data_IF_933012535140
#
_entry.id   IF_933012535140
#
_cell.length_a   1.000
_cell.length_b   1.000
_cell.length_c   1.000
_cell.angle_alpha   90.00
_cell.angle_beta   90.00
_cell.angle_gamma   90.00
#
_symmetry.space_group_name_H-M   'P 1'
#
loop_
_entity.id
_entity.type
_entity.pdbx_description
1 polymer ?
#
# COMPACT_ATOMS: atom_id res chain seq x y z
N UNK A 1 -7.96 -2.70 13.78
CA UNK A 1 -6.45 -3.46 14.26
C UNK A 1 -6.07 -5.02 13.25
N UNK A 2 -5.01 -4.29 12.58
CA UNK A 2 -4.20 -5.46 11.97
C UNK A 2 -3.06 -5.27 11.38
N UNK A 3 -2.37 -4.34 12.45
CA UNK A 3 -1.03 -3.78 12.01
C UNK A 3 0.14 -4.34 12.53
N UNK A 4 0.09 -5.94 12.86
CA UNK A 4 1.23 -6.62 13.55
C UNK A 4 1.65 -7.84 13.08
N UNK A 5 1.10 -8.20 11.96
CA UNK A 5 1.42 -8.93 10.68
C UNK A 5 2.81 -9.10 10.13
N UNK A 6 4.06 -9.92 10.81
CA UNK A 6 5.54 -9.49 9.68
C UNK A 6 5.09 -9.10 8.45
N UNK A 7 6.33 -8.42 8.17
CA UNK A 7 6.42 -7.66 6.68
C UNK A 7 4.97 -7.75 5.50
N UNK A 8 4.45 -7.17 6.56
CA UNK A 8 3.11 -6.12 6.02
C UNK A 8 3.45 -4.90 5.49
N UNK A 9 3.75 -4.13 4.15
CA UNK A 9 4.01 -2.99 3.61
C UNK A 9 2.85 -2.27 4.23
N UNK A 10 1.55 -2.92 3.88
CA UNK A 10 0.43 -1.89 3.29
C UNK A 10 -1.00 -2.68 3.81
N UNK A 11 -1.88 -2.14 4.43
CA UNK A 11 -3.29 -3.14 4.28
C UNK A 11 -4.49 -1.95 4.09
N UNK A 12 -5.04 -2.16 2.84
CA UNK A 12 -6.20 -1.18 2.59
C UNK A 12 -8.04 -2.09 2.45
N UNK A 13 -8.63 -1.17 3.35
CA UNK A 13 -10.02 -2.02 2.56
C UNK A 13 -10.44 -2.01 1.50
N UNK A 14 -10.75 -3.03 1.01
CA UNK A 14 -11.40 -3.36 -0.41
C UNK A 14 -12.86 -3.64 -0.63
N UNK A 15 -13.64 -2.98 0.64
CA UNK A 15 -15.15 -3.43 0.84
C UNK A 15 -15.45 -4.43 1.55
N UNK A 16 -16.82 -5.07 1.70
CA UNK A 16 -17.37 -5.86 3.14
C UNK A 16 -16.73 -7.13 3.00
N UNK A 17 -16.44 -7.58 4.45
CA UNK A 17 -15.18 -8.66 4.50
C UNK A 17 -13.98 -8.95 3.64
N UNK A 18 -13.60 -7.82 2.94
CA UNK A 18 -12.31 -7.38 2.24
C UNK A 18 -11.44 -7.00 2.39
N UNK A 19 -10.03 -7.60 2.47
CA UNK A 19 -8.96 -6.53 3.04
C UNK A 19 -8.08 -7.05 1.71
N UNK A 20 -7.29 -5.97 1.04
CA UNK A 20 -6.21 -5.93 0.50
C UNK A 20 -4.63 -6.23 1.29
N UNK A 21 -4.25 -6.64 1.35
CA UNK A 21 -2.93 -6.56 2.11
C UNK A 21 -1.26 -6.67 0.88
N UNK A 22 -0.51 -5.33 0.99
CA UNK A 22 0.54 -5.54 0.35
C UNK A 22 2.07 -6.27 1.33
N UNK A 23 2.34 -7.37 0.90
CA UNK A 23 3.24 -8.02 1.62
C UNK A 23 4.63 -7.80 0.76
N UNK A 24 6.33 -7.08 1.37
CA UNK A 24 7.27 -7.48 0.83
C UNK A 24 7.49 -8.60 -0.35
N UNK A 25 7.37 -9.96 0.35
CA UNK A 25 7.44 -10.89 -0.19
C UNK A 25 6.24 -11.75 0.09
N UNK A 26 5.51 -11.76 -1.19
CA UNK A 26 4.47 -12.94 -0.76
C UNK A 26 4.96 -14.26 -0.49
N UNK A 27 5.46 -15.10 -1.15
CA UNK A 27 5.85 -16.46 -1.18
C UNK A 27 6.41 -16.84 -0.06
N UNK A 28 7.41 -15.56 0.39
CA UNK A 28 7.94 -16.05 2.61
C UNK A 28 6.68 -15.82 3.43
N UNK A 29 6.04 -14.52 2.94
CA UNK A 29 5.24 -14.34 4.77
C UNK A 29 3.62 -14.34 3.91
N UNK A 30 3.13 -15.12 3.37
CA UNK A 30 1.91 -15.93 2.94
C UNK A 30 1.52 -16.90 4.07
N UNK A 31 2.46 -17.57 4.61
CA UNK A 31 2.25 -18.67 5.87
C UNK A 31 2.27 -18.14 7.06
N UNK A 32 2.98 -17.09 7.22
CA UNK A 32 2.64 -16.21 8.47
C UNK A 32 1.38 -15.45 8.73
N UNK A 33 0.74 -14.74 7.18
CA UNK A 33 -0.50 -14.31 7.31
C UNK A 33 -1.43 -15.23 7.47
N UNK A 34 -1.59 -16.55 6.92
CA UNK A 34 -2.64 -17.58 7.05
C UNK A 34 -2.23 -18.12 8.18
N UNK A 35 -1.23 -18.36 9.40
CA UNK A 35 -1.09 -18.51 10.40
C UNK A 35 -1.97 -17.39 11.34
N UNK A 36 -1.40 -16.15 11.17
CA UNK A 36 -2.21 -15.09 11.93
C UNK A 36 -3.54 -15.05 11.70
N UNK A 37 -4.11 -15.51 10.79
CA UNK A 37 -5.67 -15.35 10.64
C UNK A 37 -6.17 -16.37 10.99
N UNK A 38 -5.47 -17.72 11.05
CA UNK A 38 -5.96 -19.12 11.61
C UNK A 38 -6.06 -18.90 13.24
N UNK A 39 -5.07 -17.85 13.87
CA UNK A 39 -4.75 -17.84 15.20
C UNK A 39 -5.53 -17.08 15.82
N UNK A 40 -6.64 -16.00 14.82
CA UNK A 40 -7.81 -15.54 15.38
C UNK A 40 -9.14 -15.97 15.33
N UNK A 41 -9.02 -17.02 14.75
CA UNK A 41 -10.44 -18.01 14.48
C UNK A 41 -11.17 -17.84 13.59
N UNK A 42 -10.17 -16.62 12.98
CA UNK A 42 -11.46 -15.91 11.05
C UNK A 42 -10.63 -16.90 9.91
N UNK A 43 -11.86 -17.38 9.75
CA UNK A 43 -12.13 -18.59 8.55
C UNK A 43 -11.56 -17.80 6.98
N UNK A 44 -10.53 -17.95 6.25
CA UNK A 44 -10.52 -17.89 5.08
C UNK A 44 -11.27 -18.44 3.80
N UNK A 45 -11.88 -17.71 3.50
CA UNK A 45 -13.14 -18.43 1.72
C UNK A 45 -12.35 -18.21 0.92
N UNK A 46 -10.86 -17.82 0.85
CA UNK A 46 -10.58 -17.31 -0.37
C UNK A 46 -9.34 -16.13 -0.68
N UNK A 47 -8.23 -16.88 -0.74
CA UNK A 47 -6.93 -16.16 -1.42
C UNK A 47 -6.41 -16.43 -2.33
N UNK A 48 -5.99 -14.61 -2.57
CA UNK A 48 -5.60 -14.87 -4.24
C UNK A 48 -4.28 -13.82 -4.32
N UNK A 49 -3.39 -14.29 -4.61
CA UNK A 49 -1.89 -13.75 -4.87
C UNK A 49 -1.35 -13.65 -6.40
N UNK A 50 -1.73 -12.00 -6.12
CA UNK A 50 -0.81 -11.45 -7.96
C UNK A 50 0.63 -11.11 -7.66
N UNK A 51 1.91 -11.72 -7.96
CA UNK A 51 2.39 -11.10 -8.62
C UNK A 51 2.37 -9.48 -9.64
N UNK A 52 2.95 -8.44 -9.29
CA UNK A 52 2.98 -7.36 -10.18
C UNK A 52 3.71 -7.61 -11.30
N UNK A 53 2.76 -6.61 -12.05
CA UNK A 53 3.77 -6.80 -13.17
C UNK A 53 4.78 -5.63 -13.54
N UNK A 54 5.54 -5.92 -14.50
CA UNK A 54 6.37 -4.41 -14.74
C UNK A 54 6.02 -3.46 -15.02
N UNK A 55 4.90 -3.45 -15.77
CA UNK A 55 4.45 -2.22 -16.28
C UNK A 55 3.67 -1.44 -14.67
N UNK A 56 3.09 -1.94 -13.90
CA UNK A 56 2.70 -1.63 -12.47
C UNK A 56 3.65 -1.37 -11.47
N UNK A 57 4.72 -2.56 -11.62
CA UNK A 57 5.81 -1.66 -11.16
C UNK A 57 6.82 -0.32 -11.34
N UNK A 58 6.79 -0.43 -12.85
CA UNK A 58 6.96 1.07 -13.57
C UNK A 58 6.56 2.07 -13.39
N UNK A 59 5.06 1.79 -13.44
CA UNK A 59 4.21 3.02 -13.15
C UNK A 59 4.19 3.46 -11.49
N UNK A 60 3.81 2.50 -10.65
CA UNK A 60 4.11 2.86 -9.48
C UNK A 60 5.43 3.41 -8.73
N UNK A 61 6.67 3.71 -9.76
CA UNK A 61 8.01 4.01 -9.13
C UNK A 61 8.07 5.65 -10.58
N UNK A 62 8.04 5.51 -11.56
CA UNK A 62 7.94 6.39 -12.32
C UNK A 62 6.94 7.46 -12.41
N UNK A 63 5.65 6.59 -11.73
CA UNK A 63 4.58 7.80 -11.67
C UNK A 63 4.60 8.30 -10.69
N UNK A 64 5.43 8.38 -9.66
CA UNK A 64 5.50 8.68 -8.21
C UNK A 64 6.59 9.67 -8.67
N UNK A 65 7.38 9.28 -9.13
CA UNK A 65 8.55 10.19 -9.97
C UNK A 65 7.63 11.85 -10.36
N UNK A 66 7.40 11.22 -11.67
CA UNK A 66 6.49 12.38 -12.25
C UNK A 66 5.81 13.56 -11.36
N UNK A 67 4.67 12.70 -10.16
CA UNK A 67 3.88 13.50 -9.44
C UNK A 67 4.96 14.42 -8.19
N UNK A 68 5.70 14.25 -8.06
CA UNK A 68 6.90 14.46 -7.35
C UNK A 68 7.79 15.93 -8.07
N UNK A 69 7.71 15.73 -9.51
CA UNK A 69 8.42 16.73 -10.21
C UNK A 69 7.21 17.73 -11.02
N UNK A 70 5.92 17.60 -10.78
CA UNK A 70 4.63 18.40 -11.09
C UNK A 70 5.39 19.94 -10.87
N UNK A 71 5.06 20.81 -11.53
CA UNK A 71 5.41 22.20 -11.62
C UNK A 71 3.98 23.21 -10.62
N UNK A 72 2.95 22.20 -10.27
CA UNK A 72 1.77 22.47 -9.75
C UNK A 72 1.91 22.42 -7.83
N UNK A 73 3.05 21.80 -7.35
CA UNK A 73 3.59 21.74 -6.25
C UNK A 73 4.53 22.55 -5.68
N UNK A 74 5.29 22.89 -6.82
CA UNK A 74 5.63 23.67 -6.46
C UNK A 74 5.36 25.55 -6.14
N UNK A 75 4.69 25.77 -7.10
CA UNK A 75 3.32 27.03 -7.10
C UNK A 75 2.53 26.94 -6.22
N UNK A 76 2.21 26.34 -5.82
CA UNK A 76 1.48 26.39 -4.53
C UNK A 76 2.37 26.45 -3.07
N UNK A 77 3.45 25.57 -3.13
CA UNK A 77 4.08 25.64 -1.72
C UNK A 77 4.50 27.09 -1.90
N UNK A 78 5.02 27.64 -2.93
CA UNK A 78 5.76 29.00 -3.30
C UNK A 78 3.97 30.04 -3.14
N UNK A 79 3.11 30.23 -3.29
CA UNK A 79 1.67 30.67 -2.63
C UNK A 79 2.05 30.76 -1.15
N UNK A 80 2.11 29.26 -0.63
CA UNK A 80 1.55 29.30 0.81
C UNK A 80 2.32 29.66 1.40
N UNK A 81 3.94 30.13 1.40
CA UNK A 81 4.99 30.65 1.65
C UNK A 81 4.79 32.24 1.39
N UNK A 82 4.16 32.43 0.54
CA UNK A 82 3.77 33.83 1.03
C UNK A 82 3.19 34.20 1.48
N UNK A 83 2.28 33.73 1.83
CA UNK A 83 1.02 33.90 2.60
C UNK A 83 1.02 33.72 4.41
N UNK A 84 2.29 32.67 5.09
CA UNK A 84 3.02 33.02 5.86
C UNK A 84 3.89 34.13 6.60
N UNK A 85 4.38 35.15 4.92
CA UNK A 85 4.84 35.97 5.29
C UNK A 85 4.18 37.56 5.94
N UNK A 86 2.86 37.18 5.63
CA UNK A 86 2.27 38.30 5.72
C UNK A 86 1.40 38.48 7.29
#
# INVERSE_FOLDING_TARGET
MMKNIPNVIEVTDSGPNSVRIKLANADNSLPDVINYISSKELSTVKLTVQKPSLDEVFLEYTGKDIRAEDPGDARKTMMNMRRLRR
#
